data_IF_706535404549
#
_entry.id   IF_706535404549
#
_cell.length_a   1.000
_cell.length_b   1.000
_cell.length_c   1.000
_cell.angle_alpha   90.00
_cell.angle_beta   90.00
_cell.angle_gamma   90.00
#
_symmetry.space_group_name_H-M   'P 1'
#
loop_
_entity.id
_entity.type
_entity.pdbx_description
1 polymer ?
#
# COMPACT_ATOMS: atom_id res chain seq x y z
N UNK A 1 10.20 9.42 11.11
CA UNK A 1 9.81 8.47 9.84
C UNK A 1 9.75 9.48 8.78
N UNK A 2 10.79 9.04 7.44
CA UNK A 2 10.89 9.85 6.31
C UNK A 2 10.14 9.79 5.66
N UNK A 3 9.19 8.55 5.76
CA UNK A 3 8.21 8.52 4.63
C UNK A 3 7.37 9.88 5.21
N UNK A 4 6.41 9.71 5.94
CA UNK A 4 5.67 10.80 6.58
C UNK A 4 6.13 11.94 6.40
N UNK A 5 7.45 12.39 6.67
CA UNK A 5 7.63 14.30 6.19
C UNK A 5 7.80 14.00 4.71
N UNK A 6 7.71 13.16 3.72
CA UNK A 6 7.84 13.60 2.62
C UNK A 6 7.04 14.32 2.04
N UNK A 7 7.78 15.70 1.21
CA UNK A 7 6.97 16.41 -0.16
C UNK A 7 7.95 16.22 -1.23
N UNK A 8 8.09 14.78 -1.56
CA UNK A 8 9.02 15.39 -3.04
C UNK A 8 8.10 15.28 -4.07
N UNK A 9 6.71 15.05 -4.26
CA UNK A 9 5.79 15.03 -5.23
C UNK A 9 4.56 16.32 -5.01
N UNK A 10 5.51 17.58 -5.48
CA UNK A 10 4.46 18.76 -4.95
C UNK A 10 3.04 18.37 -5.49
N UNK A 11 2.62 17.91 -6.62
CA UNK A 11 1.33 17.79 -7.36
C UNK A 11 0.71 16.66 -6.10
N UNK A 12 1.22 15.74 -5.84
CA UNK A 12 0.59 14.86 -4.89
C UNK A 12 0.60 15.29 -3.49
N UNK A 13 1.69 16.72 -3.04
CA UNK A 13 1.48 16.95 -1.74
C UNK A 13 0.36 18.13 -1.74
N UNK A 14 0.51 18.85 -2.98
CA UNK A 14 -0.97 19.68 -2.70
C UNK A 14 -2.41 18.84 -2.71
N UNK A 15 -2.49 17.94 -3.81
CA UNK A 15 -3.68 17.06 -3.65
C UNK A 15 -4.09 16.28 -2.41
N UNK A 16 -2.99 15.46 -1.45
CA UNK A 16 -3.37 15.18 -0.32
C UNK A 16 -3.93 16.05 0.45
N UNK A 17 -3.34 17.49 0.58
CA UNK A 17 -3.99 18.58 1.39
C UNK A 17 -5.18 19.30 0.92
N UNK A 18 -5.10 19.10 -0.09
CA UNK A 18 -7.01 19.92 -0.66
C UNK A 18 -7.93 19.17 0.03
N UNK A 19 -7.78 17.90 -0.46
CA UNK A 19 -8.86 16.66 0.16
C UNK A 19 -9.17 16.56 1.54
N UNK A 20 -7.83 17.14 2.18
CA UNK A 20 -7.73 16.62 3.82
C UNK A 20 -8.40 18.14 4.77
N UNK A 21 -8.46 18.95 3.63
CA UNK A 21 -9.13 20.45 3.83
C UNK A 21 -10.73 20.72 3.29
N UNK A 22 -10.82 20.18 2.30
CA UNK A 22 -12.01 20.29 1.72
C UNK A 22 -12.96 18.76 2.24
N UNK A 23 -12.82 17.72 2.46
CA UNK A 23 -13.37 16.80 2.78
C UNK A 23 -14.31 15.97 2.02
N UNK A 24 -15.13 15.40 2.82
CA UNK A 24 -16.16 14.41 2.21
C UNK A 24 -17.22 14.88 3.19
N UNK A 25 -18.55 15.11 2.53
CA UNK A 25 -19.62 15.50 3.86
C UNK A 25 -19.93 14.55 4.79
N UNK A 26 -20.23 13.62 4.64
CA UNK A 26 -20.01 12.34 5.65
C UNK A 26 -18.70 11.99 6.93
N UNK A 27 -17.50 13.06 6.76
CA UNK A 27 -16.56 12.96 7.41
C UNK A 27 -15.64 14.40 7.42
N UNK A 28 -16.84 15.57 7.79
CA UNK A 28 -16.60 16.95 7.92
C UNK A 28 -15.90 17.24 9.61
N UNK A 29 -16.58 16.39 10.00
CA UNK A 29 -16.25 16.21 11.55
C UNK A 29 -14.71 15.55 11.56
N UNK A 30 -14.23 14.68 11.24
CA UNK A 30 -12.69 13.78 11.14
C UNK A 30 -11.63 14.76 10.67
N UNK A 31 -10.73 14.83 11.60
CA UNK A 31 -9.25 15.08 11.45
C UNK A 31 -8.11 13.98 10.37
N UNK A 32 -8.72 14.90 9.36
CA UNK A 32 -7.86 13.68 7.94
C UNK A 32 -6.60 13.62 8.43
N UNK A 33 -5.53 12.90 8.02
CA UNK A 33 -4.23 12.40 7.96
C UNK A 33 -3.81 13.63 7.36
N UNK A 34 -4.14 13.42 6.31
CA UNK A 34 -3.65 14.12 4.99
C UNK A 34 -1.98 14.13 4.67
N UNK A 35 -1.02 13.15 5.13
CA UNK A 35 0.22 12.72 4.87
C UNK A 35 0.70 11.61 4.42
N UNK A 36 1.76 11.42 4.07
CA UNK A 36 2.17 10.24 3.37
C UNK A 36 2.01 8.74 4.56
N UNK A 37 1.26 7.94 3.90
CA UNK A 37 0.94 6.46 4.46
C UNK A 37 2.59 5.11 4.68
N UNK A 38 2.96 4.96 5.72
CA UNK A 38 3.73 3.95 5.82
C UNK A 38 2.87 3.01 5.30
N UNK A 39 3.97 1.25 5.16
CA UNK A 39 2.93 -0.21 5.42
C UNK A 39 2.46 -0.36 6.60
N UNK A 40 1.64 -1.19 6.81
CA UNK A 40 0.93 -2.14 8.06
C UNK A 40 1.10 -2.95 8.34
N UNK A 41 1.26 -3.78 9.36
CA UNK A 41 0.90 -5.45 9.48
C UNK A 41 2.31 -5.75 10.47
N UNK A 42 2.62 -7.33 10.10
CA UNK A 42 3.48 -7.77 11.18
C UNK A 42 4.51 -7.88 10.46
N UNK A 43 5.86 -6.88 10.98
CA UNK A 43 7.38 -7.11 10.23
C UNK A 43 8.12 -7.94 10.20
N UNK A 44 7.59 -9.62 10.93
CA UNK A 44 7.81 -10.54 10.43
C UNK A 44 7.01 -11.64 9.50
N UNK A 45 6.30 -10.79 8.67
CA UNK A 45 5.53 -11.07 7.45
C UNK A 45 5.98 -12.17 6.53
N UNK A 46 5.40 -13.22 6.35
CA UNK A 46 6.18 -14.05 4.50
C UNK A 46 5.23 -13.39 3.85
N UNK A 47 4.35 -12.86 4.11
CA UNK A 47 3.19 -12.52 2.58
C UNK A 47 2.92 -10.45 2.84
N UNK A 48 2.95 -10.38 1.46
CA UNK A 48 3.33 -8.87 1.80
C UNK A 48 1.78 -8.68 0.55
N UNK A 49 1.36 -7.83 0.58
CA UNK A 49 0.19 -7.37 0.27
C UNK A 49 0.30 -5.54 -0.44
N UNK A 50 0.36 -5.50 -1.96
CA UNK A 50 0.70 -4.31 -2.44
C UNK A 50 -0.16 -3.73 -3.37
N UNK A 51 -0.61 -2.58 -2.66
CA UNK A 51 -1.78 -1.71 -3.25
C UNK A 51 -1.04 -0.48 -4.26
N UNK A 52 -1.90 -0.14 -5.36
CA UNK A 52 -1.58 1.48 -5.76
C UNK A 52 -1.08 2.53 -4.92
N UNK A 53 -1.92 3.02 -4.17
CA UNK A 53 -1.79 4.47 -3.46
C UNK A 53 -2.78 4.41 -2.31
N UNK A 54 -2.97 5.25 -1.22
CA UNK A 54 -4.32 5.05 -0.11
C UNK A 54 -4.97 5.77 -1.02
N UNK A 55 -6.37 5.42 -0.57
CA UNK A 55 -7.45 6.25 -1.17
C UNK A 55 -7.30 7.50 -0.63
N UNK A 56 -8.31 8.39 -1.05
CA UNK A 56 -8.54 9.99 -0.87
C UNK A 56 -9.04 9.71 0.55
N UNK A 57 -10.26 9.12 0.90
CA UNK A 57 -11.20 9.22 1.83
C UNK A 57 -10.68 7.70 2.87
N UNK A 58 -10.05 7.12 2.82
CA UNK A 58 -9.46 6.09 3.09
C UNK A 58 -8.42 6.67 3.69
N UNK A 59 -7.25 6.20 3.28
CA UNK A 59 -5.96 6.15 4.15
C UNK A 59 -5.64 7.58 4.23
N UNK A 60 -5.93 8.17 3.05
CA UNK A 60 -5.57 9.50 3.33
C UNK A 60 -5.67 10.58 4.17
N UNK A 61 -7.33 10.18 4.73
CA UNK A 61 -8.31 10.15 5.64
C UNK A 61 -7.37 9.70 7.24
N UNK A 62 -7.22 8.65 7.42
CA UNK A 62 -7.29 7.78 8.69
C UNK A 62 -6.01 7.36 8.78
N UNK A 63 -4.66 7.64 8.07
CA UNK A 63 -3.42 7.84 8.43
C UNK A 63 -3.13 6.39 8.32
N UNK A 64 -3.73 4.83 7.87
CA UNK A 64 -3.53 3.86 7.61
C UNK A 64 -3.81 3.16 6.82
N UNK A 65 -2.69 2.15 5.69
CA UNK A 65 -3.05 1.65 4.40
C UNK A 65 -4.33 0.62 4.51
N UNK A 66 -5.29 0.78 3.47
CA UNK A 66 -6.40 -0.06 3.38
C UNK A 66 -6.93 0.10 4.85
N UNK A 67 -7.65 1.11 5.17
CA UNK A 67 -8.08 1.76 5.92
C UNK A 67 -9.40 2.74 5.64
N UNK A 68 -10.75 2.70 6.35
CA UNK A 68 -11.81 3.60 6.09
C UNK A 68 -12.38 3.65 4.55
N UNK A 69 -12.22 2.44 3.81
CA UNK A 69 -13.32 2.45 2.46
C UNK A 69 -13.37 1.03 2.18
N UNK A 70 -14.40 0.92 0.77
CA UNK A 70 -14.83 -0.33 0.70
C UNK A 70 -13.95 -1.28 -0.04
N UNK A 71 -12.32 -0.85 -0.54
CA UNK A 71 -11.54 -1.94 -0.64
C UNK A 71 -10.89 -2.68 0.79
N UNK A 72 -11.14 -1.89 1.29
CA UNK A 72 -10.35 -2.08 3.01
C UNK A 72 -11.38 -2.99 3.96
N UNK A 73 -12.76 -2.25 3.40
CA UNK A 73 -14.20 -3.93 3.92
C UNK A 73 -14.36 -5.36 3.22
N UNK A 74 -13.57 -5.18 1.86
CA UNK A 74 -13.57 -6.43 1.65
C UNK A 74 -12.58 -6.76 1.68
N UNK A 75 -10.99 -6.71 1.85
CA UNK A 75 -9.88 -6.76 1.81
C UNK A 75 -10.07 -7.51 3.48
N UNK A 76 -10.12 -7.05 4.57
CA UNK A 76 -10.39 -7.45 5.41
C UNK A 76 -10.99 -8.50 6.03
N UNK A 77 -12.83 -8.65 5.47
CA UNK A 77 -12.95 -9.62 5.56
C UNK A 77 -12.53 -10.99 5.20
N UNK A 78 -11.64 -10.92 3.99
CA UNK A 78 -11.28 -12.07 3.60
C UNK A 78 -9.98 -12.65 4.22
N UNK A 79 -9.38 -11.59 4.74
CA UNK A 79 -8.04 -11.57 5.82
C UNK A 79 -8.74 -12.57 7.51
N UNK A 80 -10.08 -11.93 7.90
CA UNK A 80 -10.08 -12.33 9.15
C UNK A 80 -10.42 -14.01 8.96
N UNK A 81 -11.25 -14.37 7.27
CA UNK A 81 -11.83 -15.48 7.11
C UNK A 81 -10.60 -16.72 7.30
N UNK A 82 -9.27 -16.19 6.52
CA UNK A 82 -8.20 -16.82 6.63
C UNK A 82 -7.07 -17.01 7.76
N UNK A 83 -7.83 -16.17 9.46
CA UNK A 83 -7.15 -15.90 10.05
C UNK A 83 -6.28 -15.27 10.34
N UNK A 84 -5.86 -14.48 9.11
CA UNK A 84 -4.78 -13.47 8.95
C UNK A 84 -5.25 -12.34 9.52
N UNK A 85 -6.25 -12.14 9.85
CA UNK A 85 -6.51 -10.95 10.72
C UNK A 85 -7.28 -10.74 12.03
N UNK A 86 -7.02 -10.33 13.22
CA UNK A 86 -8.01 -10.35 14.83
C UNK A 86 -9.46 -10.06 14.16
N UNK A 87 -9.98 -9.14 13.38
CA UNK A 87 -11.05 -8.45 13.04
C UNK A 87 -11.42 -8.53 11.73
N UNK A 88 -12.63 -8.14 10.84
CA UNK A 88 -13.13 -8.59 9.66
C UNK A 88 -13.17 -6.92 9.23
N UNK A 89 -12.96 -5.92 10.05
CA UNK A 89 -13.10 -4.25 9.76
C UNK A 89 -11.86 -3.65 10.09
N UNK A 90 -11.78 -2.61 9.29
CA UNK A 90 -10.46 -1.73 9.27
C UNK A 90 -10.86 0.22 9.13
N UNK A 91 -11.30 0.66 10.40
CA UNK A 91 -11.94 1.43 10.41
C UNK A 91 -11.06 2.93 10.71
N UNK A 92 -10.35 2.75 11.47
CA UNK A 92 -9.38 3.99 11.94
C UNK A 92 -8.43 3.36 12.38
N UNK A 93 -6.86 4.18 12.08
CA UNK A 93 -5.22 3.66 12.93
C UNK A 93 -5.69 3.11 14.22
N UNK A 94 -6.46 3.19 15.33
CA UNK A 94 -6.48 3.41 16.61
C UNK A 94 -7.50 2.18 16.72
N UNK A 95 -7.83 1.44 16.46
CA UNK A 95 -9.30 0.26 15.87
C UNK A 95 -8.92 -0.94 16.91
N UNK A 96 -7.83 -1.13 17.13
CA UNK A 96 -7.25 -2.71 17.47
C UNK A 96 -6.65 -3.59 16.40
N UNK A 97 -6.79 -3.50 15.37
CA UNK A 97 -6.71 -4.36 14.18
C UNK A 97 -5.29 -4.86 14.27
N UNK A 98 -5.30 -5.69 14.24
CA UNK A 98 -3.26 -6.87 13.89
C UNK A 98 -3.53 -7.85 13.13
N UNK A 99 -2.26 -7.59 11.93
CA UNK A 99 -2.38 -8.50 11.15
C UNK A 99 -1.35 -9.65 11.37
N UNK A 100 -1.84 -11.34 11.39
CA UNK A 100 -0.87 -12.13 11.79
C UNK A 100 -0.02 -12.49 10.23
N UNK A 101 1.54 -12.49 10.18
CA UNK A 101 2.27 -13.09 8.93
C UNK A 101 1.79 -12.61 7.78
N UNK A 102 1.02 -11.03 7.27
CA UNK A 102 0.92 -10.28 6.71
C UNK A 102 1.12 -8.86 7.31
N UNK A 103 2.35 -8.44 5.94
CA UNK A 103 2.40 -6.70 5.62
C UNK A 103 1.79 -6.04 4.68
N UNK A 104 1.21 -5.18 4.75
CA UNK A 104 0.17 -4.31 3.37
C UNK A 104 0.95 -2.78 3.36
N UNK A 105 1.28 -2.96 1.99
CA UNK A 105 1.67 -1.48 1.68
C UNK A 105 1.12 -1.21 0.41
N UNK A 106 1.85 -0.01 -0.14
CA UNK A 106 1.27 0.30 -1.85
C UNK A 106 2.42 0.74 -2.15
N UNK A 107 2.65 1.34 -3.88
CA UNK A 107 3.83 1.17 -4.49
C UNK A 107 3.71 2.94 -4.36
N UNK A 108 2.61 3.60 -3.84
CA UNK A 108 3.08 5.28 -3.63
C UNK A 108 2.51 5.54 -2.55
N UNK A 109 3.20 6.21 -1.73
CA UNK A 109 2.83 6.41 -0.30
C UNK A 109 1.96 7.61 -0.28
N UNK A 110 1.48 8.15 -1.28
CA UNK A 110 0.45 9.50 -0.97
C UNK A 110 -1.07 9.41 -2.60
N UNK A 111 -1.92 9.63 -2.03
CA UNK A 111 -3.27 9.45 -2.88
C UNK A 111 -2.70 10.18 -4.32
N UNK A 112 -2.79 10.04 -5.10
CA UNK A 112 -2.65 10.51 -6.77
C UNK A 112 -4.06 11.22 -6.92
N UNK A 113 -4.16 11.99 -7.70
CA UNK A 113 -5.72 13.22 -8.24
C UNK A 113 -5.92 11.85 -9.38
N UNK A 114 -7.30 11.18 -9.07
CA UNK A 114 -8.34 10.28 -10.01
C UNK A 114 -7.28 9.03 -9.96
N UNK A 115 -6.89 8.72 -9.15
CA UNK A 115 -5.84 7.28 -8.59
C UNK A 115 -4.75 7.28 -10.13
N UNK A 116 -4.38 8.48 -10.74
CA UNK A 116 -4.07 8.08 -11.76
C UNK A 116 -2.24 8.56 -11.18
N UNK A 117 -1.36 7.71 -11.11
CA UNK A 117 0.10 8.72 -10.26
C UNK A 117 0.88 8.72 -11.81
N UNK A 118 1.76 9.71 -11.97
CA UNK A 118 2.92 9.63 -12.75
C UNK A 118 4.18 8.85 -12.72
N UNK A 119 4.81 8.57 -14.07
CA UNK A 119 5.74 6.95 -13.26
C UNK A 119 6.65 8.43 -13.32
N UNK A 120 6.88 10.19 -12.89
CA UNK A 120 8.07 10.41 -11.97
C UNK A 120 7.61 10.38 -10.34
N UNK A 121 6.56 10.39 -10.13
CA UNK A 121 5.92 10.22 -8.82
C UNK A 121 6.14 8.75 -8.34
N UNK A 122 6.07 7.61 -9.31
CA UNK A 122 6.43 6.85 -8.79
C UNK A 122 7.69 5.98 -8.62
N UNK A 123 8.47 6.40 -9.81
CA UNK A 123 9.60 6.33 -9.38
C UNK A 123 10.73 7.39 -8.13
N UNK A 124 10.15 8.13 -7.86
CA UNK A 124 10.22 9.26 -6.79
C UNK A 124 9.93 7.97 -5.54
N UNK A 125 8.94 7.57 -4.95
CA UNK A 125 8.22 6.75 -4.31
C UNK A 125 9.01 6.06 -4.17
N UNK A 126 9.52 4.92 -5.45
CA UNK A 126 10.02 3.52 -5.31
C UNK A 126 10.99 3.54 -4.24
N UNK A 127 12.21 4.23 -3.70
CA UNK A 127 12.53 4.27 -2.85
C UNK A 127 12.19 3.63 -1.48
N UNK A 128 11.20 4.69 -1.07
CA UNK A 128 10.65 3.86 -0.10
C UNK A 128 9.36 2.79 0.02
N UNK A 129 9.19 2.39 -1.12
CA UNK A 129 8.40 0.95 -1.22
C UNK A 129 9.61 -0.15 -1.30
N UNK A 130 10.78 -0.21 -1.73
CA UNK A 130 11.98 -1.12 -1.47
C UNK A 130 12.47 -0.71 0.06
N UNK A 131 12.64 0.24 0.03
CA UNK A 131 12.71 -0.28 1.88
C UNK A 131 12.26 -1.03 2.52
N UNK A 132 10.55 -0.33 2.32
CA UNK A 132 9.03 -1.52 3.24
C UNK A 132 9.76 -3.18 3.04
N UNK A 133 10.24 -3.44 1.51
CA UNK A 133 10.13 -5.06 1.31
C UNK A 133 11.48 -5.51 1.81
N UNK A 134 12.70 -4.49 1.58
CA UNK A 134 14.40 -4.90 2.16
C UNK A 134 13.59 -5.24 4.09
N UNK A 135 13.39 -4.43 4.66
CA UNK A 135 12.84 -4.74 5.72
C UNK A 135 12.42 -6.19 6.55
N UNK A 136 11.44 -6.95 5.27
CA UNK A 136 10.53 -7.95 5.46
C UNK A 136 11.43 -9.11 5.04
N UNK A 137 12.37 -9.41 6.15
CA UNK A 137 13.73 -10.50 5.75
C UNK A 137 12.93 -12.03 6.02
N UNK A 138 11.75 -12.30 6.06
CA UNK A 138 10.69 -13.84 5.95
C UNK A 138 9.71 -13.46 4.71
N UNK A 139 10.02 -12.52 3.97
CA UNK A 139 9.22 -12.29 2.69
C UNK A 139 9.04 -13.60 2.01
N UNK A 140 8.44 -14.26 1.65
CA UNK A 140 8.00 -15.61 0.61
C UNK A 140 6.52 -15.41 -0.38
N UNK A 141 6.02 -14.50 -0.31
CA UNK A 141 4.78 -14.27 -0.85
C UNK A 141 4.46 -13.17 -1.20
N UNK A 142 4.23 -12.38 -2.56
CA UNK A 142 4.12 -10.88 -2.71
C UNK A 142 2.66 -11.13 -3.57
N UNK A 143 1.45 -10.66 -3.04
CA UNK A 143 -0.06 -9.99 -3.35
C UNK A 143 0.13 -9.06 -4.38
N UNK A 144 0.36 -8.67 -5.43
CA UNK A 144 0.19 -7.44 -6.07
C UNK A 144 -1.58 -7.24 -6.53
N UNK A 145 -2.19 -6.25 -5.88
CA UNK A 145 -3.81 -5.45 -5.64
C UNK A 145 -3.26 -5.14 -6.94
N UNK A 146 -3.65 -5.58 -8.49
CA UNK A 146 -3.73 -4.25 -9.89
C UNK A 146 -2.34 -4.16 -10.47
N UNK A 147 -2.32 -3.85 -11.53
CA UNK A 147 -1.07 -3.60 -12.66
C UNK A 147 -0.28 -2.85 -11.56
N UNK A 148 -0.07 -1.61 -11.43
CA UNK A 148 1.01 -1.03 -10.76
C UNK A 148 1.42 -1.32 -9.68
N UNK A 149 0.78 -1.26 -8.69
CA UNK A 149 1.56 -2.66 -7.94
C UNK A 149 2.35 -3.76 -8.27
N UNK A 150 1.63 -4.10 -9.11
CA UNK A 150 2.67 -5.82 -10.08
C UNK A 150 3.85 -5.57 -10.73
N UNK A 151 3.61 -4.32 -11.17
CA UNK A 151 4.89 -3.56 -11.61
C UNK A 151 5.93 -3.00 -10.68
N UNK A 152 5.40 -2.16 -9.60
CA UNK A 152 6.08 -2.01 -8.56
C UNK A 152 7.31 -3.15 -8.28
N UNK A 153 6.43 -4.43 -8.23
CA UNK A 153 7.25 -5.49 -7.84
C UNK A 153 8.15 -5.95 -8.60
N UNK A 154 7.45 -5.89 -9.55
CA UNK A 154 8.90 -6.60 -11.00
C UNK A 154 9.80 -5.73 -11.06
N UNK A 155 9.67 -4.57 -10.58
CA UNK A 155 10.90 -3.43 -10.87
C UNK A 155 11.33 -3.40 -9.46
N UNK A 156 10.85 -3.86 -8.22
CA UNK A 156 11.91 -4.45 -7.25
C UNK A 156 12.73 -5.85 -7.53
N UNK A 157 11.97 -6.66 -8.03
CA UNK A 157 12.48 -8.05 -7.96
C UNK A 157 13.57 -8.04 -9.22
N UNK A 158 13.68 -7.17 -10.44
CA UNK A 158 14.47 -6.69 -11.34
C UNK A 158 15.60 -6.42 -10.81
N UNK A 159 15.79 -5.35 -9.40
CA UNK A 159 16.36 -4.96 -9.75
C UNK A 159 17.48 -5.51 -8.27
N UNK A 160 16.83 -6.21 -7.82
CA UNK A 160 17.63 -6.98 -6.47
C UNK A 160 18.19 -8.61 -6.66
N UNK A 161 17.28 -8.97 -7.99
CA UNK A 161 17.20 -10.53 -8.18
C UNK A 161 17.29 -10.27 -9.67
N UNK A 162 17.35 -11.79 -10.41
CA UNK A 162 17.52 -12.05 -12.00
C UNK A 162 16.19 -12.72 -11.69
N UNK A 163 15.33 -12.24 -12.38
CA UNK A 163 13.99 -12.74 -12.95
C UNK A 163 13.69 -12.48 -14.38
N UNK A 164 13.03 -13.81 -14.71
CA UNK A 164 12.73 -13.25 -16.27
C UNK A 164 11.91 -12.29 -16.50
N UNK A 165 12.23 -11.46 -17.61
CA UNK A 165 11.50 -10.64 -18.07
C UNK A 165 10.61 -10.63 -18.65
N UNK A 166 9.91 -12.04 -19.46
CA UNK A 166 8.26 -12.09 -19.58
C UNK A 166 7.19 -12.23 -18.67
N UNK A 167 7.63 -11.94 -17.30
CA UNK A 167 6.57 -12.30 -16.20
C UNK A 167 5.52 -10.93 -16.60
N UNK A 168 4.17 -11.63 -17.62
CA UNK A 168 3.20 -10.57 -17.58
C UNK A 168 1.96 -10.49 -16.32
N UNK A 169 1.56 -9.42 -15.88
CA UNK A 169 0.00 -8.85 -15.61
C UNK A 169 -0.99 -9.51 -16.26
N UNK A 170 -2.10 -10.33 -15.67
CA UNK A 170 -3.40 -10.60 -16.31
C UNK A 170 -3.95 -11.12 -14.28
N UNK A 171 -5.10 -10.87 -14.83
CA UNK A 171 -6.16 -11.18 -13.64
C UNK A 171 -6.33 -12.70 -13.22
N UNK A 172 -6.06 -12.52 -11.92
CA UNK A 172 -5.77 -14.14 -11.17
C UNK A 172 -4.06 -14.77 -11.46
N UNK A 173 -3.37 -14.15 -11.83
CA UNK A 173 -1.87 -14.60 -12.11
C UNK A 173 -1.36 -15.51 -11.11
N UNK A 174 -1.01 -16.13 -11.32
CA UNK A 174 -0.19 -17.02 -10.03
C UNK A 174 1.17 -17.13 -10.68
N UNK A 175 2.66 -16.34 -10.29
CA UNK A 175 4.00 -16.39 -10.93
C UNK A 175 4.70 -16.84 -9.55
N UNK A 176 5.27 -18.01 -9.45
CA UNK A 176 6.70 -17.95 -8.59
C UNK A 176 7.99 -17.97 -9.00
N UNK A 177 8.05 -16.62 -8.56
CA UNK A 177 9.73 -16.12 -8.43
C UNK A 177 10.85 -16.75 -7.35
N UNK A 178 11.46 -17.79 -8.07
CA UNK A 178 12.74 -18.54 -7.54
C UNK A 178 13.60 -17.32 -7.19
N UNK A 179 14.28 -17.22 -6.37
CA UNK A 179 15.09 -16.57 -5.78
C UNK A 179 16.87 -17.38 -6.22
N UNK A 180 16.88 -17.28 -7.58
CA UNK A 180 18.20 -18.49 -7.33
C UNK A 180 19.39 -17.57 -6.55
N UNK A 181 19.86 -18.87 -5.45
CA UNK A 181 20.56 -18.44 -4.28
C UNK A 181 22.41 -18.43 -5.23
#
# INVERSE_FOLDING_TARGET
>A
NLIVSCKKCPRLVNFRKKIAKEKRKQYINEKYWGKPITGFGDPKARILFVGLAPAAHGGNRTGRVFTGDRSSDFLYKCLYKAKLSNQPNSDHKNDGLKLRDIFITTALKCVPPGDKPTKKELNTCFKYFNKEIEYLENLKIVVALGKIAFDACIQFYKKHYRIDSNIKFGPVSYTHLRAHE
#
